data_IF_701879949882
#
_entry.id   IF_701879949882
#
_cell.length_a   1.000
_cell.length_b   1.000
_cell.length_c   1.000
_cell.angle_alpha   90.00
_cell.angle_beta   90.00
_cell.angle_gamma   90.00
#
_symmetry.space_group_name_H-M   'P 1'
#
loop_
_entity.id
_entity.type
_entity.pdbx_description
1 polymer ?
#
# COMPACT_ATOMS: atom_id res chain seq x y z
N UNK A 1 -20.22 6.89 0.90
CA UNK A 1 -20.45 5.47 0.28
C UNK A 1 -19.48 5.11 -0.35
N UNK A 2 -18.91 6.32 -1.58
CA UNK A 2 -17.51 6.15 -2.56
C UNK A 2 -16.58 5.32 -1.48
N UNK A 3 -16.10 5.40 -0.31
CA UNK A 3 -14.80 4.61 0.14
C UNK A 3 -15.14 2.72 0.53
N UNK A 4 -16.67 3.04 0.45
CA UNK A 4 -17.07 1.61 0.83
C UNK A 4 -16.93 0.91 -0.23
N UNK A 5 -17.58 1.38 -1.60
CA UNK A 5 -17.40 0.69 -2.81
C UNK A 5 -15.93 0.61 -3.55
N UNK A 6 -15.02 1.34 -2.93
CA UNK A 6 -14.06 1.44 -3.32
C UNK A 6 -12.75 0.25 -2.88
N UNK A 7 -13.29 0.19 -1.79
CA UNK A 7 -12.99 -0.56 -0.35
C UNK A 7 -13.41 -2.21 -0.98
N UNK A 8 -14.98 -1.82 -1.58
CA UNK A 8 -14.84 -3.69 -1.54
C UNK A 8 -14.40 -4.21 -3.32
N UNK A 9 -14.21 -3.27 -4.44
CA UNK A 9 -14.17 -3.71 -5.40
C UNK A 9 -12.46 -3.83 -5.32
N UNK A 10 -11.89 -3.13 -4.77
CA UNK A 10 -10.15 -3.61 -4.36
C UNK A 10 -10.27 -5.10 -3.50
N UNK A 11 -11.35 -5.23 -2.90
CA UNK A 11 -11.36 -6.56 -2.10
C UNK A 11 -11.48 -8.02 -3.18
N UNK A 12 -12.68 -7.51 -3.85
CA UNK A 12 -12.65 -8.48 -4.75
C UNK A 12 -12.00 -8.47 -6.21
N UNK A 13 -11.16 -7.38 -6.42
CA UNK A 13 -10.07 -7.41 -7.43
C UNK A 13 -8.98 -8.62 -7.20
N UNK A 14 -8.38 -8.37 -5.35
CA UNK A 14 -7.17 -9.01 -5.21
C UNK A 14 -8.09 -10.34 -4.93
N UNK A 15 -9.11 -10.83 -4.54
CA UNK A 15 -9.86 -12.50 -4.27
C UNK A 15 -9.41 -13.07 -5.87
N UNK A 16 -10.01 -11.85 -7.01
CA UNK A 16 -10.22 -12.59 -8.21
C UNK A 16 -8.73 -13.11 -8.87
N UNK A 17 -7.59 -12.00 -8.25
CA UNK A 17 -6.33 -12.68 -8.60
C UNK A 17 -5.45 -13.92 -8.09
N UNK A 18 -6.41 -14.12 -6.52
CA UNK A 18 -6.10 -15.26 -6.26
C UNK A 18 -6.35 -16.98 -6.90
N UNK A 19 -7.46 -16.73 -7.52
CA UNK A 19 -7.95 -17.77 -8.24
C UNK A 19 -7.81 -18.06 -9.54
N UNK A 20 -6.46 -18.95 -9.90
CA UNK A 20 -6.13 -19.16 -11.17
C UNK A 20 -6.76 -19.86 -12.01
N UNK A 21 -7.89 -20.48 -12.09
CA UNK A 21 -8.84 -21.41 -12.97
C UNK A 21 -10.33 -21.28 -12.43
N UNK A 22 -11.17 -20.78 -12.12
CA UNK A 22 -12.35 -20.79 -12.26
C UNK A 22 -12.97 -20.75 -13.29
N UNK A 23 -12.17 -20.03 -14.56
CA UNK A 23 -12.96 -20.25 -15.68
C UNK A 23 -13.22 -21.64 -16.27
N UNK A 24 -12.31 -22.05 -15.80
CA UNK A 24 -12.46 -23.92 -16.63
C UNK A 24 -13.71 -24.34 -15.63
N UNK A 25 -13.77 -24.58 -14.89
CA UNK A 25 -15.16 -24.66 -13.76
C UNK A 25 -16.33 -24.43 -14.11
N UNK A 26 -16.02 -22.45 -14.59
CA UNK A 26 -17.48 -22.18 -14.99
C UNK A 26 -17.85 -22.61 -16.31
N UNK A 27 -16.64 -22.70 -17.39
CA UNK A 27 -16.86 -23.19 -19.03
C UNK A 27 -17.56 -24.43 -18.59
N UNK A 28 -17.21 -25.59 -18.01
CA UNK A 28 -17.99 -26.68 -17.59
C UNK A 28 -18.83 -26.89 -17.52
N UNK A 29 -19.54 -26.48 -16.28
CA UNK A 29 -20.83 -25.99 -16.08
C UNK A 29 -21.88 -25.13 -17.25
N UNK A 30 -21.31 -24.51 -17.35
CA UNK A 30 -22.48 -23.71 -18.75
C UNK A 30 -22.28 -24.60 -19.98
N UNK A 31 -21.41 -25.87 -20.24
CA UNK A 31 -21.26 -26.25 -21.66
C UNK A 31 -20.47 -27.96 -21.30
N UNK A 32 -21.24 -28.60 -20.40
CA UNK A 32 -21.10 -29.81 -20.02
C UNK A 32 -21.19 -31.04 -20.94
N UNK A 33 -22.45 -30.33 -22.04
CA UNK A 33 -22.67 -31.16 -23.03
C UNK A 33 -21.42 -31.72 -24.01
N UNK A 34 -20.80 -30.97 -24.28
CA UNK A 34 -19.32 -30.38 -25.09
C UNK A 34 -18.22 -31.28 -24.17
N UNK A 35 -17.93 -30.86 -23.08
CA UNK A 35 -17.04 -32.06 -22.11
C UNK A 35 -17.70 -33.44 -21.89
N UNK A 36 -18.73 -33.89 -22.42
CA UNK A 36 -19.31 -35.38 -22.49
C UNK A 36 -19.14 -36.22 -23.94
N UNK A 37 -19.55 -35.02 -24.82
CA UNK A 37 -18.96 -35.50 -26.13
C UNK A 37 -17.60 -35.83 -26.08
N UNK A 38 -16.45 -34.96 -25.31
CA UNK A 38 -15.49 -35.90 -25.62
C UNK A 38 -14.32 -36.48 -24.37
N UNK A 39 -15.85 -37.35 -23.54
CA UNK A 39 -15.04 -37.82 -22.65
C UNK A 39 -14.41 -39.39 -23.09
N UNK A 40 -13.86 -39.74 -22.34
CA UNK A 40 -13.06 -40.70 -22.89
C UNK A 40 -13.29 -41.93 -21.70
N UNK A 41 -14.00 -41.77 -21.09
CA UNK A 41 -15.03 -42.26 -20.24
C UNK A 41 -16.15 -43.33 -20.17
N UNK A 42 -16.40 -42.70 -21.64
CA UNK A 42 -17.92 -43.46 -21.97
C UNK A 42 -18.25 -44.48 -22.20
N UNK A 43 -17.22 -45.35 -22.36
CA UNK A 43 -17.35 -47.13 -22.31
C UNK A 43 -17.70 -47.39 -20.73
N UNK A 44 -17.40 -47.11 -19.93
CA UNK A 44 -17.45 -47.15 -18.25
C UNK A 44 -19.24 -45.95 -17.32
N UNK A 45 -19.81 -46.74 -17.83
CA UNK A 45 -21.31 -45.40 -17.47
C UNK A 45 -21.35 -45.29 -16.32
N UNK A 46 -21.52 -46.56 -15.15
CA UNK A 46 -21.09 -46.47 -13.62
C UNK A 46 -20.43 -45.21 -13.15
N UNK A 47 -19.09 -45.00 -13.77
CA UNK A 47 -18.42 -44.15 -13.46
C UNK A 47 -19.07 -42.39 -13.54
N UNK A 48 -19.98 -42.10 -13.90
CA UNK A 48 -20.69 -40.96 -13.74
C UNK A 48 -19.57 -39.89 -14.34
N UNK A 49 -19.03 -40.22 -15.29
CA UNK A 49 -17.97 -38.72 -15.58
C UNK A 49 -18.17 -37.85 -16.42
N UNK A 50 -18.77 -37.55 -16.84
CA UNK A 50 -19.63 -36.95 -17.79
C UNK A 50 -18.67 -35.58 -18.30
N UNK A 51 -17.32 -36.18 -18.87
CA UNK A 51 -16.85 -35.30 -19.20
C UNK A 51 -15.78 -34.24 -18.21
N UNK A 52 -16.11 -34.98 -16.84
CA UNK A 52 -15.43 -34.50 -15.96
C UNK A 52 -13.44 -34.77 -16.45
N UNK A 53 -13.09 -35.51 -16.54
CA UNK A 53 -11.70 -36.15 -17.21
C UNK A 53 -11.15 -34.98 -17.85
N UNK A 54 -12.71 -34.54 -18.95
CA UNK A 54 -11.65 -33.46 -19.88
C UNK A 54 -11.64 -31.99 -18.92
N UNK A 55 -12.42 -31.88 -18.30
CA UNK A 55 -12.35 -30.59 -17.37
C UNK A 55 -10.95 -30.33 -16.59
N UNK A 56 -10.83 -31.65 -15.73
CA UNK A 56 -9.21 -31.99 -15.44
C UNK A 56 -8.14 -31.57 -15.84
N UNK A 57 -8.45 -32.43 -17.51
CA UNK A 57 -7.11 -32.15 -17.93
C UNK A 57 -6.87 -31.01 -18.38
N UNK A 58 -7.68 -29.93 -19.09
CA UNK A 58 -7.59 -28.57 -19.44
C UNK A 58 -6.94 -27.48 -17.94
N UNK A 59 -7.48 -27.83 -16.81
CA UNK A 59 -6.69 -27.45 -16.18
C UNK A 59 -5.42 -27.87 -14.99
N UNK A 60 -4.94 -29.07 -15.53
CA UNK A 60 -3.59 -29.22 -15.21
C UNK A 60 -3.23 -28.87 -16.62
N UNK A 61 -3.31 -28.14 -18.16
CA UNK A 61 -2.43 -27.99 -18.86
C UNK A 61 -2.26 -26.10 -17.82
N UNK A 62 -3.30 -25.70 -17.68
CA UNK A 62 -3.28 -24.09 -17.35
C UNK A 62 -2.06 -23.87 -16.29
N UNK A 63 -2.43 -24.99 -15.24
CA UNK A 63 -1.65 -24.88 -13.70
C UNK A 63 -0.28 -25.28 -15.11
N UNK A 64 0.36 -26.25 -15.77
CA UNK A 64 1.76 -26.11 -16.11
C UNK A 64 2.11 -24.95 -16.70
N UNK A 65 1.28 -24.92 -17.37
CA UNK A 65 1.50 -22.55 -18.36
C UNK A 65 1.79 -21.90 -17.19
N UNK A 66 0.69 -21.97 -16.13
CA UNK A 66 1.40 -20.82 -15.17
C UNK A 66 2.83 -21.31 -14.32
N UNK A 67 2.84 -22.55 -14.17
CA UNK A 67 4.40 -22.95 -13.65
C UNK A 67 5.22 -22.76 -14.45
N UNK A 68 5.40 -22.64 -15.73
CA UNK A 68 6.29 -22.84 -16.75
C UNK A 68 6.59 -20.98 -16.56
N UNK A 69 5.44 -20.09 -16.68
CA UNK A 69 5.62 -18.59 -16.78
C UNK A 69 6.07 -18.60 -15.49
N UNK A 70 5.87 -18.47 -14.33
CA UNK A 70 6.32 -18.26 -13.03
C UNK A 70 8.02 -18.80 -13.18
N UNK A 71 8.08 -19.71 -13.20
CA UNK A 71 9.93 -20.30 -13.58
C UNK A 71 10.56 -18.78 -14.37
N UNK A 72 9.88 -18.70 -15.62
CA UNK A 72 10.47 -17.51 -16.83
C UNK A 72 10.89 -15.81 -15.88
N UNK A 73 9.36 -15.95 -15.19
CA UNK A 73 9.38 -14.53 -14.04
C UNK A 73 10.47 -14.64 -13.13
N UNK A 74 10.78 -15.55 -12.55
CA UNK A 74 11.88 -15.87 -11.15
C UNK A 74 13.38 -15.86 -11.64
N UNK A 75 13.59 -16.22 -12.86
CA UNK A 75 14.70 -15.78 -13.57
C UNK A 75 14.98 -14.29 -14.07
N UNK A 76 14.13 -13.63 -14.42
CA UNK A 76 14.03 -11.82 -14.96
C UNK A 76 13.62 -11.10 -13.68
N UNK A 77 13.67 -11.51 -12.15
CA UNK A 77 13.69 -10.38 -10.90
C UNK A 77 14.61 -10.55 -10.10
N UNK A 78 15.93 -10.23 -11.05
CA UNK A 78 16.89 -9.64 -10.09
C UNK A 78 17.65 -8.28 -10.31
N UNK A 79 16.46 -7.19 -11.11
CA UNK A 79 16.85 -5.91 -11.06
C UNK A 79 17.10 -5.65 -10.24
N UNK A 80 18.21 -5.15 -9.03
CA UNK A 80 18.50 -4.72 -8.27
C UNK A 80 17.68 -3.14 -8.56
N UNK A 81 16.47 -2.95 -7.87
CA UNK A 81 16.18 -0.96 -7.89
C UNK A 81 17.15 -0.48 -6.71
N UNK A 82 18.09 -0.34 -7.34
CA UNK A 82 18.72 1.14 -6.70
C UNK A 82 18.44 2.28 -6.67
N UNK A 83 17.28 2.23 -5.39
CA UNK A 83 16.75 3.72 -5.36
C UNK A 83 17.82 4.50 -4.27
N UNK A 84 18.00 5.61 -5.52
CA UNK A 84 19.24 6.33 -5.10
C UNK A 84 18.26 7.53 -4.28
N UNK A 85 17.66 6.80 -2.91
CA UNK A 85 16.79 7.54 -2.27
C UNK A 85 18.08 9.03 -1.37
N UNK A 86 18.59 9.94 -1.85
CA UNK A 86 19.04 11.25 -1.21
C UNK A 86 18.57 11.20 -0.27
N UNK A 87 18.08 11.19 1.24
CA UNK A 87 17.07 11.19 2.37
C UNK A 87 18.07 12.66 2.56
N UNK A 88 17.46 13.91 2.85
CA UNK A 88 17.64 15.73 3.50
C UNK A 88 18.32 15.19 4.60
N UNK A 89 19.13 15.00 4.89
CA UNK A 89 19.10 15.43 6.34
C UNK A 89 19.04 16.80 7.10
N UNK A 90 18.42 17.06 7.38
CA UNK A 90 18.01 18.73 7.96
C UNK A 90 18.67 18.94 9.09
N UNK A 91 19.47 19.89 9.36
CA UNK A 91 20.19 20.20 10.59
C UNK A 91 19.37 20.62 11.60
N UNK A 92 19.51 20.35 12.63
CA UNK A 92 18.55 20.80 14.15
C UNK A 92 18.75 22.31 14.06
N UNK A 93 17.92 23.04 14.21
CA UNK A 93 17.77 24.61 13.97
C UNK A 93 17.62 24.56 16.02
N UNK A 94 18.89 25.54 16.01
CA UNK A 94 18.70 25.72 17.81
C UNK A 94 17.80 27.10 17.69
N UNK A 95 16.94 26.71 18.09
CA UNK A 95 15.91 27.37 19.35
C UNK A 95 16.62 28.57 20.17
N UNK A 96 16.37 30.10 19.35
CA UNK A 96 16.88 30.93 20.43
C UNK A 96 15.72 31.33 21.22
N UNK A 97 15.95 31.09 22.47
CA UNK A 97 14.61 31.22 23.62
C UNK A 97 14.65 32.96 24.06
N UNK A 98 14.20 33.93 23.40
CA UNK A 98 14.42 35.10 24.61
C UNK A 98 13.81 35.21 25.48
N UNK A 99 14.56 35.21 25.98
CA UNK A 99 14.67 35.73 27.47
C UNK A 99 13.86 37.05 27.86
N UNK A 100 12.63 37.07 27.95
CA UNK A 100 11.54 38.38 28.00
C UNK A 100 12.14 38.99 29.24
N UNK A 101 13.24 40.14 29.61
CA UNK A 101 13.92 40.67 30.04
C UNK A 101 12.43 41.71 30.78
N UNK A 102 11.78 41.08 31.93
CA UNK A 102 11.06 42.20 32.88
C UNK A 102 11.77 43.42 33.57
N UNK A 103 11.64 44.22 32.54
CA UNK A 103 12.09 45.75 33.39
C UNK A 103 11.08 46.24 34.52
N UNK A 104 10.92 45.60 35.42
CA UNK A 104 9.99 46.36 36.55
C UNK A 104 10.69 47.67 37.04
N UNK A 105 10.69 48.68 36.05
CA UNK A 105 10.80 50.20 36.82
C UNK A 105 10.16 50.70 37.41
N UNK A 106 10.11 50.00 38.56
CA UNK A 106 9.50 51.00 39.81
C UNK A 106 9.87 52.07 40.44
N UNK A 107 9.60 53.52 40.04
CA UNK A 107 10.40 54.57 40.43
C UNK A 107 9.56 55.74 39.63
N UNK A 108 8.66 56.20 40.75
CA UNK A 108 7.75 57.40 40.28
C UNK A 108 8.81 58.78 40.18
N UNK A 109 8.79 59.07 38.55
CA UNK A 109 9.57 60.58 38.52
C UNK A 109 8.61 61.62 38.35
N UNK A 110 8.35 62.25 39.52
CA UNK A 110 7.60 62.97 39.96
C UNK A 110 8.48 63.68 41.36
N UNK A 111 8.72 65.09 40.98
CA UNK A 111 9.55 66.01 42.29
C UNK A 111 10.36 66.14 42.79
N UNK A 112 11.46 65.90 42.13
CA UNK A 112 12.82 66.16 43.43
C UNK A 112 12.87 67.68 42.78
N UNK A 113 12.59 68.58 43.67
CA UNK A 113 12.69 70.03 44.10
C UNK A 113 14.36 70.67 43.86
N UNK A 114 14.44 71.76 43.06
CA UNK A 114 15.94 72.52 42.96
C UNK A 114 15.44 73.47 44.16
N UNK A 115 16.79 73.07 45.21
CA UNK A 115 16.65 74.02 45.81
C UNK A 115 18.04 74.39 46.39
N UNK A 116 18.52 75.49 45.36
CA UNK A 116 19.83 76.23 45.67
C UNK A 116 20.64 76.19 47.32
N UNK A 117 21.97 75.13 47.09
CA UNK A 117 22.60 75.81 48.24
C UNK A 117 24.19 75.96 47.37
N UNK A 118 24.64 76.77 47.00
CA UNK A 118 26.12 77.10 46.37
C UNK A 118 27.06 77.88 48.09
N UNK A 119 27.92 77.38 48.16
CA UNK A 119 28.70 77.98 49.21
C UNK A 119 30.30 78.01 48.26
N UNK A 120 31.40 78.81 48.94
CA UNK A 120 31.70 80.24 48.07
C UNK A 120 32.52 79.60 47.06
N UNK A 121 32.90 80.36 45.87
CA UNK A 121 34.56 80.24 45.24
C UNK A 121 35.46 81.26 45.58
N UNK A 122 36.44 80.60 45.92
CA UNK A 122 38.04 80.95 46.32
C UNK A 122 38.90 79.79 45.37
#
# INVERSE_FOLDING_TARGET
MFKRITAILLLLAFSAQTFSSPFVMLDYYVNTAAYAKNCINKARPKMHCNGKCQMMKKLQEEEKKEQQNNEQRSEVKIQVLSSHSSFCSIPPVKFITLRKINSERKYPLSDISYSFFHPPQV
#
